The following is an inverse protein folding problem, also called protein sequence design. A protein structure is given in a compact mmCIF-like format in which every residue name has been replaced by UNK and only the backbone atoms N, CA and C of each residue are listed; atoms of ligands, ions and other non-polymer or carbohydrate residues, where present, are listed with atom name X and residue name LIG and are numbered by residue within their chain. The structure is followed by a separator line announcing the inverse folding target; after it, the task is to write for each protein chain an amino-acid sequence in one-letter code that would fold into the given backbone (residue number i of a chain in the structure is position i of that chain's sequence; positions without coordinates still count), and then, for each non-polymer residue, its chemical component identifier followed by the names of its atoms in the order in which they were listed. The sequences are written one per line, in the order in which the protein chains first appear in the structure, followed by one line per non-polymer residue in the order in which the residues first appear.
data_IF_379446622066
#
_entry.id   IF_379446622066
#
_cell.length_a   1.000
_cell.length_b   1.000
_cell.length_c   1.000
_cell.angle_alpha   90.00
_cell.angle_beta   90.00
_cell.angle_gamma   90.00
#
_symmetry.space_group_name_H-M   'P 1'
#
loop_
_entity.id
_entity.type
_entity.pdbx_description
1 polymer ?
#
# COMPACT_ATOMS: atom_id res chain seq x y z
N UNK A 1 -27.36 2.53 -30.15
CA UNK A 1 -28.39 2.48 -29.19
C UNK A 1 -28.35 0.91 -28.74
N UNK A 2 -27.51 1.10 -27.75
CA UNK A 2 -26.58 -0.12 -26.74
C UNK A 2 -26.76 0.42 -25.19
N UNK A 3 -27.12 -0.13 -24.33
CA UNK A 3 -27.22 0.53 -22.75
C UNK A 3 -26.07 0.43 -21.93
N UNK A 4 -25.54 1.42 -21.66
CA UNK A 4 -24.64 1.18 -20.24
C UNK A 4 -25.65 0.58 -19.22
N UNK A 5 -24.70 -0.25 -18.40
CA UNK A 5 -25.29 -0.60 -17.27
C UNK A 5 -24.34 -0.19 -15.88
N UNK A 6 -25.29 0.94 -15.52
CA UNK A 6 -24.81 1.50 -14.05
C UNK A 6 -24.99 0.90 -12.89
N UNK A 7 -23.74 0.18 -11.99
CA UNK A 7 -24.56 -0.81 -11.31
C UNK A 7 -24.45 0.33 -10.08
N UNK A 8 -25.57 0.45 -8.97
CA UNK A 8 -25.81 1.32 -7.45
C UNK A 8 -25.22 0.37 -6.73
N UNK A 9 -24.09 0.64 -5.74
CA UNK A 9 -24.07 -0.21 -4.58
C UNK A 9 -25.26 0.70 -3.67
N UNK A 10 -25.81 -0.41 -2.59
CA UNK A 10 -26.64 -0.24 -1.60
C UNK A 10 -26.00 -0.11 -0.89
N UNK A 11 -26.84 1.15 0.15
CA UNK A 11 -26.29 1.93 1.43
C UNK A 11 -27.39 0.59 1.82
N UNK A 12 -26.46 0.24 3.79
CA UNK A 12 -27.28 -0.44 4.07
C UNK A 12 -27.31 0.84 5.25
N UNK A 13 -28.75 0.76 6.22
CA UNK A 13 -29.05 1.46 7.29
C UNK A 13 -28.95 0.13 8.05
N UNK A 14 -28.41 0.34 9.45
CA UNK A 14 -28.23 -0.61 10.73
C UNK A 14 -29.22 0.44 11.24
N UNK A 15 -30.33 -0.66 11.92
CA UNK A 15 -31.70 -0.21 12.65
C UNK A 15 -31.11 -0.96 14.32
N UNK A 16 -31.24 0.60 15.31
CA UNK A 16 -30.94 0.75 16.56
C UNK A 16 -32.41 -0.06 17.07
N UNK A 17 -32.40 -0.92 17.94
CA UNK A 17 -32.93 -2.14 18.88
C UNK A 17 -32.50 -2.08 19.91
N UNK A 18 -32.93 -1.41 20.81
CA UNK A 18 -32.08 -1.52 22.30
C UNK A 18 -32.97 -2.60 23.08
N UNK A 19 -31.99 -3.06 23.94
CA UNK A 19 -31.99 -3.63 25.53
C UNK A 19 -30.82 -3.72 26.24
N UNK A 20 -31.12 -2.40 26.82
CA UNK A 20 -29.88 -2.80 27.91
C UNK A 20 -30.10 -3.58 28.96
N UNK A 21 -29.19 -4.58 29.18
CA UNK A 21 -28.61 -5.32 30.34
C UNK A 21 -27.17 -5.07 30.29
N UNK A 22 -27.45 -4.32 31.56
CA UNK A 22 -26.11 -3.66 32.83
C UNK A 22 -25.22 -4.98 32.91
N UNK A 23 -24.34 -5.17 32.72
CA UNK A 23 -23.57 -6.08 33.13
C UNK A 23 -22.51 -5.91 33.64
N UNK A 24 -21.80 -5.36 35.12
CA UNK A 24 -21.21 -5.11 35.58
C UNK A 24 -19.90 -5.99 35.41
N UNK A 25 -19.25 -5.56 34.93
CA UNK A 25 -17.74 -5.84 34.41
C UNK A 25 -16.36 -5.43 34.59
N UNK A 26 -15.70 -5.44 35.48
CA UNK A 26 -14.60 -5.16 36.22
C UNK A 26 -13.57 -4.51 35.51
N UNK A 27 -13.38 -3.40 35.19
CA UNK A 27 -12.44 -2.48 34.03
C UNK A 27 -10.61 -3.73 34.43
N UNK A 28 -10.48 -4.18 33.75
CA UNK A 28 -9.52 -4.80 33.95
C UNK A 28 -8.72 -3.75 32.45
N UNK A 29 -8.07 -3.11 31.98
CA UNK A 29 -7.16 -2.85 31.05
C UNK A 29 -6.38 -4.10 30.57
N UNK A 30 -7.25 -4.60 29.80
CA UNK A 30 -6.15 -5.72 29.27
C UNK A 30 -5.12 -5.21 28.28
N UNK A 31 -4.13 -4.76 29.00
CA UNK A 31 -2.62 -4.80 27.90
C UNK A 31 -2.61 -6.12 27.20
N UNK A 32 -2.81 -5.85 25.76
CA UNK A 32 -2.56 -6.83 24.90
C UNK A 32 -1.43 -7.28 24.77
N UNK A 33 -1.05 -8.55 25.86
CA UNK A 33 0.01 -9.37 26.08
C UNK A 33 0.81 -9.22 24.25
N UNK A 34 2.55 -8.65 24.24
CA UNK A 34 3.57 -8.62 23.44
C UNK A 34 3.02 -9.28 22.16
N UNK A 35 2.85 -8.79 21.19
CA UNK A 35 2.38 -8.66 19.70
C UNK A 35 3.93 -10.35 19.41
N UNK A 36 3.54 -11.47 19.93
CA UNK A 36 4.75 -12.65 19.23
C UNK A 36 4.63 -12.74 17.68
N UNK A 37 5.95 -12.93 17.37
CA UNK A 37 6.41 -12.57 15.61
C UNK A 37 5.83 -13.51 15.49
N UNK A 38 5.04 -13.01 14.12
CA UNK A 38 4.29 -13.52 13.27
C UNK A 38 4.26 -14.98 12.89
N UNK A 39 3.94 -16.43 12.90
CA UNK A 39 4.44 -17.42 12.14
C UNK A 39 4.24 -17.23 10.93
N UNK A 40 5.40 -18.32 10.47
CA UNK A 40 5.67 -18.76 8.56
C UNK A 40 4.29 -18.77 8.05
N UNK A 41 3.39 -19.14 8.72
CA UNK A 41 1.82 -19.28 8.13
C UNK A 41 1.19 -17.72 7.99
N UNK A 42 1.09 -17.27 8.81
CA UNK A 42 1.10 -15.95 9.04
C UNK A 42 1.45 -15.11 8.03
N UNK A 43 2.90 -15.11 7.49
CA UNK A 43 3.56 -14.43 6.93
C UNK A 43 3.18 -14.66 5.31
N UNK A 44 3.08 -16.02 4.81
CA UNK A 44 2.32 -16.46 3.54
C UNK A 44 0.85 -15.63 3.46
N UNK A 45 0.24 -16.23 4.24
CA UNK A 45 -1.36 -15.53 4.27
C UNK A 45 -1.23 -14.31 4.16
N UNK A 46 -0.29 -12.76 4.81
CA UNK A 46 -0.12 -11.59 4.40
C UNK A 46 0.69 -11.61 3.31
N UNK A 47 1.38 -12.15 2.88
CA UNK A 47 1.87 -12.23 1.33
C UNK A 47 0.69 -12.65 0.38
N UNK A 48 0.24 -13.40 0.68
CA UNK A 48 -1.35 -13.79 -0.38
C UNK A 48 -2.71 -12.70 -0.01
N UNK A 49 -2.82 -12.18 0.98
CA UNK A 49 -3.66 -10.91 1.24
C UNK A 49 -2.93 -9.82 0.70
N UNK A 50 -1.89 -8.76 1.21
CA UNK A 50 -1.26 -7.89 0.69
C UNK A 50 -1.16 -7.76 -0.87
N UNK A 51 -0.33 -8.55 -1.64
CA UNK A 51 0.10 -8.78 -2.75
C UNK A 51 -0.80 -9.21 -4.11
N UNK A 52 -1.97 -9.85 -3.74
CA UNK A 52 -2.82 -10.37 -4.92
C UNK A 52 -4.30 -10.02 -4.61
N UNK A 53 -4.18 -9.36 -3.48
CA UNK A 53 -5.69 -8.30 -3.22
C UNK A 53 -5.77 -7.07 -4.02
N UNK A 54 -6.77 -5.93 -3.40
CA UNK A 54 -6.20 -4.61 -4.23
C UNK A 54 -7.50 -3.62 -3.09
N UNK A 55 -6.93 -3.37 -2.46
CA UNK A 55 -7.63 -1.94 -1.79
C UNK A 55 -8.84 -1.19 -2.29
N UNK A 56 -8.82 -0.93 -3.60
CA UNK A 56 -9.35 0.14 -4.93
C UNK A 56 -10.26 -0.71 -5.00
N UNK A 57 -10.56 -1.79 -5.09
CA UNK A 57 -11.47 -2.93 -6.29
C UNK A 57 -11.00 -4.44 -6.14
N UNK A 58 -11.83 -4.91 -6.19
CA UNK A 58 -11.72 -7.39 -5.87
C UNK A 58 -10.79 -6.61 -7.83
N UNK A 59 -11.68 -6.37 -9.16
CA UNK A 59 -11.47 -6.37 -10.26
C UNK A 59 -9.86 -6.06 -10.48
N UNK A 60 -9.41 -5.01 -9.71
CA UNK A 60 -7.84 -4.80 -9.96
C UNK A 60 -6.93 -5.36 -9.08
N UNK A 61 -7.15 -6.47 -8.51
CA UNK A 61 -6.25 -8.31 -7.91
C UNK A 61 -5.49 -8.14 -9.12
N UNK A 62 -4.17 -8.53 -8.30
CA UNK A 62 -2.99 -9.23 -9.38
C UNK A 62 -3.61 -10.51 -9.62
N UNK A 63 -3.72 -11.41 -10.29
CA UNK A 63 -3.07 -13.23 -10.47
C UNK A 63 -1.68 -13.08 -10.86
N UNK A 64 -0.76 -12.46 -10.96
CA UNK A 64 0.74 -12.78 -10.81
C UNK A 64 1.41 -11.73 -10.13
N UNK A 65 2.85 -12.21 -9.49
CA UNK A 65 3.40 -10.99 -8.68
C UNK A 65 3.96 -9.76 -9.72
N UNK A 66 3.14 -8.62 -9.22
CA UNK A 66 3.70 -7.38 -10.17
C UNK A 66 4.85 -6.71 -9.23
N UNK A 67 5.98 -5.91 -9.65
CA UNK A 67 6.93 -5.54 -9.29
C UNK A 67 8.02 -4.93 -9.69
N UNK A 68 8.68 -3.83 -9.75
CA UNK A 68 9.64 -2.91 -10.55
C UNK A 68 10.76 -4.33 -10.89
N UNK A 69 11.15 -4.08 -12.36
CA UNK A 69 12.25 -4.37 -12.44
C UNK A 69 12.96 -3.48 -12.91
N UNK A 70 13.37 -2.46 -12.66
CA UNK A 70 13.85 -1.08 -13.21
C UNK A 70 14.84 -0.89 -11.94
N UNK A 71 16.02 -0.79 -11.84
CA UNK A 71 16.88 -0.91 -11.12
C UNK A 71 17.89 0.38 -10.81
N UNK A 72 17.72 1.97 -10.82
CA UNK A 72 17.02 2.29 -10.06
C UNK A 72 15.67 2.83 -10.53
N UNK A 73 14.79 3.07 -9.61
CA UNK A 73 13.32 3.46 -10.12
C UNK A 73 13.64 4.96 -9.96
N UNK A 74 12.55 5.58 -10.84
CA UNK A 74 12.67 7.02 -10.97
C UNK A 74 11.72 7.59 -9.67
N UNK A 75 12.35 8.64 -9.16
CA UNK A 75 11.17 9.62 -8.14
C UNK A 75 11.09 10.54 -8.35
N UNK A 76 10.18 11.10 -9.03
CA UNK A 76 9.92 12.73 -9.16
C UNK A 76 9.32 13.10 -7.69
N UNK A 77 8.98 14.53 -7.38
CA UNK A 77 8.01 15.05 -6.53
C UNK A 77 7.34 16.75 -6.69
N UNK A 78 6.36 17.15 -6.83
CA UNK A 78 5.92 18.10 -7.80
C UNK A 78 4.85 18.70 -6.81
N UNK A 79 4.44 19.98 -6.80
CA UNK A 79 3.52 20.41 -6.02
C UNK A 79 3.75 21.45 -5.38
N UNK A 80 3.06 21.27 -3.88
CA UNK A 80 3.23 22.43 -2.96
C UNK A 80 4.28 21.70 -1.77
N UNK A 81 5.21 21.56 -2.01
CA UNK A 81 6.61 20.72 -1.61
C UNK A 81 7.16 21.59 -0.29
N UNK A 82 7.12 21.13 0.78
CA UNK A 82 7.98 21.65 1.84
C UNK A 82 8.85 20.92 2.08
N UNK A 83 10.43 21.60 3.06
CA UNK A 83 11.49 20.41 3.58
C UNK A 83 11.20 19.26 4.06
N UNK A 84 9.71 19.32 5.00
CA UNK A 84 9.60 17.98 5.86
C UNK A 84 9.19 17.13 4.95
N UNK A 85 8.38 17.39 3.79
CA UNK A 85 7.90 16.20 2.45
C UNK A 85 9.16 15.64 1.86
N UNK A 86 10.17 16.48 1.51
CA UNK A 86 11.53 15.71 0.99
C UNK A 86 12.13 15.02 1.87
N UNK A 87 12.35 15.68 3.19
CA UNK A 87 12.76 14.44 4.26
C UNK A 87 12.54 13.51 4.54
N UNK A 88 10.87 13.56 4.85
CA UNK A 88 9.95 12.31 4.99
C UNK A 88 10.30 11.27 3.74
N UNK A 89 9.87 11.52 2.11
CA UNK A 89 10.43 10.94 1.07
C UNK A 89 11.22 10.34 1.23
N UNK A 90 12.80 10.70 1.38
CA UNK A 90 14.34 10.43 1.55
C UNK A 90 14.28 9.37 2.60
N UNK A 91 13.70 9.51 3.89
CA UNK A 91 14.06 8.94 5.11
C UNK A 91 13.41 7.40 4.58
N UNK A 92 12.10 7.32 4.43
CA UNK A 92 11.09 6.31 3.36
C UNK A 92 12.04 5.51 2.70
N UNK A 93 12.23 6.43 1.36
CA UNK A 93 12.92 5.32 0.13
C UNK A 93 14.72 4.85 0.42
N UNK A 94 15.26 5.23 1.42
CA UNK A 94 16.41 5.17 2.45
C UNK A 94 16.32 3.48 2.97
N UNK A 95 14.88 3.50 3.73
CA UNK A 95 14.56 2.26 4.44
C UNK A 95 14.17 0.77 3.34
N UNK A 96 13.25 1.29 2.48
CA UNK A 96 12.79 0.44 1.45
C UNK A 96 14.00 0.29 0.52
N UNK A 97 15.05 1.06 0.33
CA UNK A 97 16.44 0.72 -0.42
C UNK A 97 17.09 -0.59 0.46
N UNK A 98 16.78 -0.32 1.82
CA UNK A 98 17.80 -1.30 2.81
C UNK A 98 17.07 -2.55 2.98
N UNK A 99 15.88 -2.82 2.51
CA UNK A 99 14.92 -4.28 2.67
C UNK A 99 14.92 -4.63 1.53
N UNK A 100 14.94 -4.03 0.70
CA UNK A 100 14.72 -4.41 -0.81
C UNK A 100 15.56 -4.46 -1.73
N UNK A 101 16.54 -4.36 -1.80
CA UNK A 101 17.89 -3.85 -2.74
C UNK A 101 17.21 -3.25 -3.85
N UNK A 102 16.10 -2.37 -3.83
CA UNK A 102 15.41 -1.40 -5.17
C UNK A 102 16.16 -0.37 -4.46
N UNK A 103 17.01 0.53 -5.55
CA UNK A 103 17.43 1.85 -5.30
C UNK A 103 16.44 2.92 -6.26
N UNK A 104 16.79 4.31 -5.89
CA UNK A 104 15.98 5.42 -6.56
C UNK A 104 16.91 6.33 -7.00
N UNK A 105 16.31 6.81 -7.86
CA UNK A 105 17.15 8.30 -8.80
C UNK A 105 16.38 9.26 -8.72
N UNK A 106 16.55 10.96 -8.51
CA UNK A 106 15.30 11.80 -8.98
C UNK A 106 15.17 12.05 -10.41
N UNK A 107 13.96 12.33 -11.16
CA UNK A 107 13.71 12.54 -12.48
C UNK A 107 12.73 13.18 -12.53
N UNK A 108 12.99 13.87 -13.62
CA UNK A 108 11.41 14.71 -13.73
C UNK A 108 10.42 14.28 -13.96
N UNK A 109 9.22 15.49 -13.36
CA UNK A 109 8.02 14.84 -13.23
C UNK A 109 7.38 14.30 -14.34
N UNK A 110 6.38 12.99 -14.41
CA UNK A 110 6.03 12.32 -15.39
C UNK A 110 6.94 11.55 -16.46
N UNK A 111 7.71 11.55 -15.89
CA UNK A 111 9.21 10.47 -16.60
C UNK A 111 8.78 8.94 -16.87
N UNK A 112 8.80 8.12 -17.72
CA UNK A 112 8.44 6.27 -17.40
C UNK A 112 9.43 5.95 -16.79
N UNK A 113 8.72 4.72 -16.32
CA UNK A 113 9.47 4.23 -14.88
C UNK A 113 9.66 4.73 -13.85
N UNK A 114 8.48 5.42 -13.42
CA UNK A 114 9.20 6.32 -11.67
C UNK A 114 7.75 6.37 -11.16
N UNK A 115 8.17 6.53 -9.97
CA UNK A 115 6.97 7.22 -8.72
C UNK A 115 6.78 8.40 -8.85
N UNK A 116 6.11 9.05 -9.04
CA UNK A 116 5.58 10.57 -9.51
C UNK A 116 5.02 11.16 -7.96
N UNK A 117 4.91 11.99 -7.32
CA UNK A 117 4.48 12.19 -5.90
C UNK A 117 3.93 13.63 -6.05
N UNK A 118 2.90 13.58 -6.03
CA UNK A 118 1.75 15.19 -6.22
C UNK A 118 1.08 15.51 -4.71
N UNK A 119 2.00 16.60 -4.57
CA UNK A 119 1.94 17.30 -3.10
C UNK A 119 0.54 18.41 -3.42
N UNK A 120 -0.48 18.35 -3.38
CA UNK A 120 -1.05 19.17 -3.36
C UNK A 120 -2.66 19.70 -2.68
N UNK A 121 -3.54 20.31 -2.57
CA UNK A 121 -4.67 20.98 -1.63
C UNK A 121 -5.38 19.59 -2.20
N UNK A 122 -6.76 19.58 -1.44
CA UNK A 122 -8.30 18.91 -1.81
C UNK A 122 -8.68 19.87 -3.30
N UNK A 123 -8.50 20.96 -2.95
CA UNK A 123 -9.28 21.65 -4.60
C UNK A 123 -8.24 21.36 -5.33
N UNK A 124 -6.79 21.60 -5.58
CA UNK A 124 -6.19 21.03 -6.56
C UNK A 124 -6.56 19.63 -6.87
N UNK A 125 -6.79 18.44 -5.82
CA UNK A 125 -6.55 17.25 -6.42
C UNK A 125 -7.93 17.03 -7.51
N UNK A 126 -9.29 17.43 -7.03
CA UNK A 126 -10.28 17.83 -7.63
C UNK A 126 -10.54 18.47 -8.85
N UNK A 127 -9.11 19.10 -9.11
CA UNK A 127 -8.92 19.80 -10.29
C UNK A 127 -8.09 19.09 -11.13
N UNK A 128 -7.22 17.66 -11.11
CA UNK A 128 -6.12 16.76 -11.71
C UNK A 128 -6.79 16.22 -12.99
N UNK A 129 -6.09 16.74 -13.70
CA UNK A 129 -6.59 16.46 -15.86
C UNK A 129 -4.99 15.62 -16.25
N UNK A 130 -5.63 15.00 -16.81
CA UNK A 130 -4.72 14.34 -17.70
C UNK A 130 -4.96 13.06 -18.47
N UNK A 131 -4.08 12.39 -19.50
CA UNK A 131 -4.33 12.01 -20.63
C UNK A 131 -4.24 10.45 -20.14
N UNK A 132 -3.95 9.94 -19.01
CA UNK A 132 -3.55 8.73 -18.79
C UNK A 132 -4.09 8.80 -17.39
N UNK A 133 -4.47 9.26 -16.78
CA UNK A 133 -5.58 9.26 -14.96
C UNK A 133 -6.99 9.85 -15.52
N UNK A 134 -7.63 8.62 -14.39
CA UNK A 134 -8.69 8.71 -14.45
C UNK A 134 -9.23 10.03 -13.33
N UNK A 135 -9.72 11.07 -13.75
CA UNK A 135 -9.83 12.19 -12.77
C UNK A 135 -11.26 12.10 -12.25
N UNK A 136 -12.50 11.40 -11.98
CA UNK A 136 -13.15 10.52 -11.91
C UNK A 136 -13.09 9.94 -10.49
N UNK A 137 -12.04 9.01 -11.04
CA UNK A 137 -11.57 7.92 -9.88
C UNK A 137 -10.86 8.45 -8.69
N UNK A 138 -9.99 9.20 -9.43
CA UNK A 138 -9.11 10.08 -8.15
C UNK A 138 -9.66 10.88 -7.43
N UNK A 139 -10.81 11.65 -7.51
CA UNK A 139 -11.64 12.53 -6.91
C UNK A 139 -12.74 11.64 -5.89
N UNK A 140 -13.00 10.40 -6.41
CA UNK A 140 -13.58 9.56 -5.74
C UNK A 140 -12.90 8.78 -4.77
N UNK A 141 -11.82 8.30 -4.88
CA UNK A 141 -10.85 7.98 -3.74
C UNK A 141 -10.43 8.94 -2.66
N UNK A 142 -9.71 9.97 -3.47
CA UNK A 142 -9.39 10.78 -2.73
C UNK A 142 -10.81 12.27 -1.83
N UNK A 143 -11.85 11.76 -1.80
CA UNK A 143 -12.88 12.93 -1.23
C UNK A 143 -12.58 12.54 0.41
N UNK A 144 -12.09 11.38 1.55
CA UNK A 144 -11.73 11.41 2.17
C UNK A 144 -10.32 11.12 2.68
N UNK A 145 -9.97 10.37 2.03
CA UNK A 145 -8.35 9.58 1.72
C UNK A 145 -7.24 11.11 2.05
N UNK A 146 -6.54 10.91 2.88
CA UNK A 146 -5.17 11.27 2.57
C UNK A 146 -3.86 11.35 1.62
N UNK A 147 -3.96 9.99 1.25
CA UNK A 147 -3.02 9.94 0.13
C UNK A 147 -4.13 8.99 -1.02
N UNK A 148 -3.69 8.81 -1.98
CA UNK A 148 -4.03 7.65 -3.19
C UNK A 148 -2.69 7.09 -3.80
N UNK A 149 -2.18 6.35 -3.97
CA UNK A 149 -1.53 5.59 -4.75
C UNK A 149 -1.97 4.98 -6.23
N UNK A 150 -1.95 5.00 -7.54
CA UNK A 150 -1.77 4.23 -8.36
C UNK A 150 -0.91 3.57 -9.03
N UNK A 151 -0.65 2.58 -9.57
CA UNK A 151 0.52 1.87 -9.97
C UNK A 151 -0.06 1.15 -11.12
N UNK A 152 0.38 1.64 -12.60
CA UNK A 152 0.65 0.75 -13.53
C UNK A 152 1.11 -0.33 -14.26
N UNK A 153 0.94 -1.40 -14.96
CA UNK A 153 1.41 -2.34 -14.98
C UNK A 153 1.97 -2.45 -16.61
N UNK A 154 2.48 -3.15 -17.36
CA UNK A 154 2.98 -3.22 -19.14
C UNK A 154 4.02 -4.35 -18.79
N UNK A 155 4.11 -5.26 -19.30
CA UNK A 155 2.93 -6.20 -19.28
C UNK A 155 2.02 -6.28 -17.63
N UNK A 156 1.47 -7.07 -17.47
CA UNK A 156 1.18 -7.14 -15.91
C UNK A 156 1.73 -7.22 -14.87
N UNK A 157 3.08 -7.95 -15.02
CA UNK A 157 3.93 -8.21 -14.23
C UNK A 157 4.66 -7.00 -13.81
N UNK A 158 4.86 -5.96 -15.36
CA UNK A 158 5.74 -5.17 -14.67
C UNK A 158 5.12 -4.15 -14.52
N UNK A 159 5.65 -3.12 -13.53
CA UNK A 159 5.42 -1.82 -12.50
C UNK A 159 6.47 -1.15 -13.51
N UNK A 160 5.02 -0.09 -13.95
CA UNK A 160 6.26 1.09 -15.31
C UNK A 160 5.49 2.17 -14.82
N UNK A 161 5.20 2.69 -14.11
CA UNK A 161 4.76 4.12 -13.60
C UNK A 161 4.10 3.92 -12.26
N UNK A 162 4.06 5.03 -10.98
CA UNK A 162 2.94 4.82 -10.17
C UNK A 162 2.90 6.64 -9.78
N UNK A 163 1.69 6.91 -8.83
CA UNK A 163 1.33 8.08 -9.19
C UNK A 163 1.17 8.07 -7.75
N UNK A 164 1.37 9.03 -6.69
CA UNK A 164 0.83 9.49 -5.62
C UNK A 164 0.51 10.58 -4.87
N UNK A 165 -0.65 10.90 -5.05
CA UNK A 165 -1.55 11.90 -4.68
C UNK A 165 -1.37 12.12 -3.15
N UNK A 166 -0.87 13.20 -2.28
CA UNK A 166 -0.52 13.65 -1.27
C UNK A 166 -1.35 14.47 -0.77
N UNK A 167 -2.70 14.54 0.04
CA UNK A 167 -3.44 16.19 0.72
C UNK A 167 -2.43 16.92 1.36
N UNK A 168 -2.03 17.87 1.18
CA UNK A 168 -1.36 18.45 1.98
C UNK A 168 -1.72 19.41 2.88
N UNK A 169 -3.20 19.65 3.26
CA UNK A 169 -3.95 20.10 4.11
C UNK A 169 -4.33 18.73 5.46
N UNK A 170 -3.59 17.69 5.24
CA UNK A 170 -3.54 17.38 6.25
C UNK A 170 -2.71 17.46 7.34
N UNK A 171 -2.49 16.72 8.86
CA UNK A 171 -1.25 16.61 9.96
C UNK A 171 -0.16 16.35 9.16
N UNK A 172 1.18 16.64 9.30
CA UNK A 172 2.21 16.62 8.98
C UNK A 172 2.12 14.82 9.62
N UNK A 173 2.30 14.51 10.65
CA UNK A 173 2.40 13.01 11.20
C UNK A 173 1.71 12.16 9.87
N UNK A 174 0.00 12.19 9.92
CA UNK A 174 -0.64 11.42 9.00
C UNK A 174 0.05 11.45 7.65
N UNK A 175 0.83 12.56 7.03
CA UNK A 175 0.87 12.75 5.89
C UNK A 175 2.20 11.53 5.56
N UNK A 176 3.15 11.98 6.69
CA UNK A 176 4.40 11.01 6.90
C UNK A 176 4.22 9.56 7.07
N UNK A 177 3.20 9.16 7.84
CA UNK A 177 2.83 7.77 7.68
C UNK A 177 2.39 7.29 6.38
N UNK A 178 0.85 8.18 5.99
CA UNK A 178 0.65 7.84 4.57
C UNK A 178 1.70 7.71 3.61
N UNK A 179 2.57 8.54 3.36
CA UNK A 179 3.62 8.47 2.14
C UNK A 179 4.69 7.21 2.36
N UNK A 180 4.66 6.54 3.49
CA UNK A 180 5.21 5.37 3.86
C UNK A 180 4.98 3.93 3.20
N UNK A 181 3.19 4.12 3.30
CA UNK A 181 2.23 3.22 3.03
C UNK A 181 1.87 2.99 1.44
N UNK A 182 1.71 4.74 1.07
CA UNK A 182 1.84 4.82 -0.23
C UNK A 182 2.41 4.11 -1.44
N UNK A 183 4.49 4.97 -1.12
CA UNK A 183 5.42 4.52 -1.25
C UNK A 183 5.94 2.96 -1.07
N UNK A 184 5.40 2.15 -0.32
CA UNK A 184 5.36 0.62 0.02
C UNK A 184 4.46 0.03 -1.14
N UNK A 185 3.39 0.36 -1.17
CA UNK A 185 2.41 -0.18 -1.97
C UNK A 185 2.68 0.09 -3.62
N UNK A 186 2.81 1.26 -3.65
CA UNK A 186 3.70 1.14 -5.18
C UNK A 186 4.92 0.40 -5.46
N UNK A 187 5.66 -0.32 -4.68
CA UNK A 187 6.37 -1.19 -4.82
C UNK A 187 5.87 -2.67 -5.36
N UNK A 188 4.47 -2.66 -5.66
CA UNK A 188 3.77 -4.40 -5.83
C UNK A 188 2.86 -5.15 -4.80
N UNK A 189 2.86 -3.87 -2.99
CA UNK A 189 1.85 -4.62 -2.30
C UNK A 189 0.46 -3.85 -1.97
N UNK A 190 -0.34 -3.61 -3.38
CA UNK A 190 -1.41 -2.99 -3.46
C UNK A 190 -2.67 -2.59 -2.49
N UNK A 191 -2.41 -3.91 -1.20
CA UNK A 191 -3.62 -3.49 -0.54
C UNK A 191 -3.33 -3.90 1.06
N UNK A 192 -4.92 -3.32 2.07
CA UNK A 192 -4.49 -3.63 2.66
C UNK A 192 -5.41 -4.61 4.13
N UNK A 193 -5.06 -4.61 5.03
CA UNK A 193 -5.99 -5.73 5.93
C UNK A 193 -5.47 -5.14 7.30
N UNK A 194 -6.63 -5.17 8.10
CA UNK A 194 -6.31 -5.19 10.19
C UNK A 194 -6.00 -6.26 10.63
N UNK A 195 -5.86 -7.89 9.59
CA UNK A 195 -5.48 -8.85 10.25
C UNK A 195 -4.03 -8.95 10.41
N UNK A 196 -2.93 -7.61 9.87
CA UNK A 196 -1.76 -7.72 9.61
C UNK A 196 -1.50 -6.47 10.64
N UNK A 197 -0.88 -7.08 12.14
CA UNK A 197 -1.24 -5.82 13.00
C UNK A 197 0.26 -5.84 14.13
N UNK A 198 1.13 -4.90 14.06
CA UNK A 198 1.34 -3.47 13.45
C UNK A 198 1.90 -4.06 12.33
N UNK A 199 1.33 -2.62 11.59
CA UNK A 199 1.76 -2.46 9.94
C UNK A 199 1.61 -1.30 9.11
N UNK A 200 1.87 -0.99 8.75
CA UNK A 200 1.71 0.11 7.49
C UNK A 200 0.56 -0.32 6.83
N UNK A 201 0.22 -1.41 6.53
CA UNK A 201 -0.94 -2.11 5.44
C UNK A 201 -2.48 -1.91 6.33
N UNK A 202 -2.23 -1.60 7.54
CA UNK A 202 -3.18 -1.49 8.60
C UNK A 202 -4.26 -0.06 8.65
N UNK A 203 -5.42 0.44 8.65
CA UNK A 203 -6.60 1.10 8.33
C UNK A 203 -6.15 1.64 10.19
N UNK A 204 -5.46 1.09 10.63
CA UNK A 204 -5.59 1.06 12.55
C UNK A 204 -4.75 1.77 13.34
N UNK A 205 -3.42 1.64 12.64
CA UNK A 205 -1.93 1.96 12.90
C UNK A 205 -1.35 2.92 11.33
N UNK A 206 -0.67 3.62 12.01
CA UNK A 206 0.11 5.12 11.78
C UNK A 206 1.46 5.35 11.82
N UNK A 207 2.11 4.10 10.84
CA UNK A 207 3.87 3.63 11.78
C UNK A 207 3.80 4.75 10.61
N UNK A 208 5.20 5.37 10.82
CA UNK A 208 6.31 5.89 10.05
C UNK A 208 7.67 5.34 10.10
N UNK A 209 7.14 4.09 10.07
CA UNK A 209 8.72 3.02 9.98
C UNK A 209 8.63 1.86 9.62
N UNK A 210 8.64 0.94 8.83
CA UNK A 210 8.40 -0.46 8.51
C UNK A 210 8.55 -1.21 9.76
N UNK A 211 6.97 -2.19 9.96
CA UNK A 211 7.08 -3.18 11.01
C UNK A 211 8.01 -4.37 10.87
N UNK A 212 8.24 -5.37 12.05
CA UNK A 212 8.58 -6.87 11.65
C UNK A 212 8.38 -7.54 10.02
N UNK A 213 6.79 -7.59 9.94
CA UNK A 213 5.72 -8.03 8.75
C UNK A 213 6.37 -7.23 7.63
N UNK A 214 6.21 -5.86 7.63
CA UNK A 214 6.37 -4.83 6.43
C UNK A 214 7.99 -5.38 6.05
N UNK A 215 8.83 -5.59 6.65
CA UNK A 215 10.26 -5.89 6.32
C UNK A 215 10.10 -6.91 5.62
N UNK A 216 9.60 -8.33 6.34
CA UNK A 216 9.54 -9.60 5.78
C UNK A 216 8.99 -9.68 4.42
N UNK A 217 7.74 -8.89 4.42
CA UNK A 217 6.76 -9.04 3.09
C UNK A 217 7.71 -8.05 2.02
N UNK A 218 8.43 -7.13 2.17
CA UNK A 218 8.75 -6.52 0.90
C UNK A 218 9.73 -6.95 0.61
N UNK A 219 10.73 -7.27 1.49
CA UNK A 219 12.03 -8.52 0.92
C UNK A 219 11.48 -9.85 0.71
N UNK A 220 10.64 -10.59 0.26
CA UNK A 220 10.28 -11.54 0.23
C UNK A 220 10.38 -11.44 -1.23
N UNK A 221 9.08 -10.17 -1.46
CA UNK A 221 8.60 -9.44 -2.81
C UNK A 221 9.92 -9.41 -3.50
N UNK A 222 10.82 -9.14 -3.20
CA UNK A 222 11.90 -8.20 -4.12
C UNK A 222 13.15 -9.62 -3.79
N UNK A 223 12.52 -10.99 -3.18
CA UNK A 223 13.95 -11.56 -3.15
C UNK A 223 14.30 -12.11 -5.06
N UNK A 224 15.14 -12.46 -4.87
CA UNK A 224 15.50 -12.68 -6.44
C UNK A 224 15.18 -14.16 -7.21
N UNK A 225 14.72 -14.93 -6.16
CA UNK A 225 13.89 -15.80 -6.89
C UNK A 225 12.26 -15.68 -7.06
N UNK A 226 11.87 -14.50 -6.45
CA UNK A 226 10.18 -14.55 -6.99
C UNK A 226 10.68 -13.94 -8.02
N UNK A 227 9.94 -14.57 -9.02
CA UNK A 227 10.28 -13.36 -10.47
C UNK A 227 8.90 -12.94 -10.61
N UNK A 228 8.90 -11.37 -11.33
CA UNK A 228 7.95 -10.98 -12.15
C UNK A 228 7.01 -12.06 -13.05
N UNK A 229 6.22 -11.82 -12.70
CA UNK A 229 5.14 -12.72 -13.40
C UNK A 229 4.84 -13.74 -12.80
N UNK A 230 5.40 -14.14 -11.71
CA UNK A 230 5.08 -15.46 -11.53
C UNK A 230 3.29 -15.71 -10.83
N UNK A 231 2.54 -16.84 -10.97
CA UNK A 231 1.22 -16.75 -11.02
C UNK A 231 1.20 -17.18 -9.51
N UNK A 232 0.11 -16.68 -8.97
CA UNK A 232 -0.25 -16.42 -7.38
C UNK A 232 -0.33 -18.28 -6.93
N UNK A 233 -0.26 -18.75 -7.50
CA UNK A 233 -0.65 -20.41 -6.67
C UNK A 233 0.95 -20.68 -6.66
N UNK A 234 1.95 -20.83 -7.61
CA UNK A 234 3.27 -20.98 -7.60
C UNK A 234 3.79 -20.03 -6.76
N UNK A 235 3.76 -18.78 -6.70
CA UNK A 235 4.44 -17.36 -5.77
C UNK A 235 4.17 -17.99 -4.64
N UNK A 236 2.73 -18.44 -3.70
CA UNK A 236 2.74 -19.30 -2.57
C UNK A 236 3.75 -20.19 -2.11
N UNK A 237 4.23 -21.19 -2.65
CA UNK A 237 5.35 -22.44 -2.67
C UNK A 237 6.60 -21.53 -2.36
N UNK A 238 6.87 -20.70 -3.50
CA UNK A 238 8.09 -19.92 -3.51
C UNK A 238 8.27 -19.03 -2.07
N UNK A 239 7.41 -18.08 -1.93
CA UNK A 239 7.38 -17.17 -0.66
C UNK A 239 7.07 -17.83 0.44
N UNK A 240 7.07 -19.34 0.82
CA UNK A 240 7.02 -19.86 2.04
C UNK A 240 8.58 -20.29 2.07
N UNK A 241 8.92 -20.42 1.50
CA UNK A 241 10.68 -21.25 1.17
C UNK A 241 11.50 -19.94 1.31
N UNK A 242 10.86 -18.50 1.10
CA UNK A 242 11.98 -17.58 1.23
C UNK A 242 12.00 -16.99 3.22
N UNK A 243 10.32 -17.02 3.02
CA UNK A 243 10.07 -16.46 4.45
C UNK A 243 10.82 -17.13 5.66
N UNK A 244 10.57 -18.65 5.22
CA UNK A 244 11.03 -18.89 6.55
C UNK A 244 12.83 -18.49 6.66
N UNK A 245 13.11 -19.10 5.44
CA UNK A 245 14.85 -18.10 5.39
C UNK A 245 14.62 -17.25 6.30
N UNK A 246 14.09 -15.82 5.41
CA UNK A 246 14.18 -14.15 6.37
C UNK A 246 14.07 -14.30 7.36
N UNK A 247 12.95 -15.28 8.16
CA UNK A 247 12.59 -15.40 9.16
C UNK A 247 13.21 -15.64 10.54
N UNK A 248 14.55 -16.63 9.66
CA UNK A 248 15.33 -17.72 10.56
C UNK A 248 14.80 -18.91 11.25
N UNK A 249 13.69 -19.01 10.33
CA UNK A 249 12.27 -20.58 10.95
C UNK A 249 12.84 -21.85 10.33
N UNK A 250 12.98 -23.14 10.70
CA UNK A 250 12.44 -24.24 9.55
C UNK A 250 11.61 -24.16 8.20
N UNK A 251 11.37 -24.52 7.13
CA UNK A 251 10.31 -24.77 6.69
C UNK A 251 9.82 -26.25 6.61
#
# INVERSE_FOLDING_TARGET
MTQRRMLVGRARKVAFGGIVVAAIVAGGVLARADSASPSLRQIVSYFNTIVFASELSPEMASKVVAKWQDNPVGISLSGRIKPFYIKAVERHLREITRVSGVRFKQVKPNTPNAISLYFLTRAEIMNVKGKNVDSRFIQAQMLHARCLFLAYRKPEKRIVRALIFVNVEAPDALIDSCLLEELVQSMGLPNDSNNLRPSIFSDLDHLTRLSYSDKVLLRVLYDPRLKPGTPRREALGIVAKIAAQVMGVKY
#
